data_IF_907288794970
#
_entry.id   IF_907288794970
#
_cell.length_a   1.000
_cell.length_b   1.000
_cell.length_c   1.000
_cell.angle_alpha   90.00
_cell.angle_beta   90.00
_cell.angle_gamma   90.00
#
_symmetry.space_group_name_H-M   'P 1'
#
loop_
_entity.id
_entity.type
_entity.pdbx_description
1 polymer ?
#
# COMPACT_ATOMS: atom_id res chain seq x y z
N UNK A 1 27.54 -4.51 20.06
CA UNK A 1 26.53 -4.28 19.35
C UNK A 1 26.42 -4.37 17.94
N UNK A 2 25.03 -5.23 17.62
CA UNK A 2 24.83 -5.90 16.37
C UNK A 2 23.49 -4.91 16.24
N UNK A 3 23.58 -3.62 15.24
CA UNK A 3 22.17 -3.35 14.64
C UNK A 3 21.44 -4.57 14.16
N UNK A 4 19.91 -4.69 14.45
CA UNK A 4 19.22 -5.15 13.71
C UNK A 4 19.04 -4.18 12.51
N UNK A 5 19.13 -4.55 10.93
CA UNK A 5 18.73 -3.70 10.12
C UNK A 5 17.16 -4.67 10.43
N UNK A 6 16.09 -3.92 10.46
CA UNK A 6 15.11 -4.19 10.33
C UNK A 6 14.75 -3.74 8.85
N UNK A 7 15.01 -5.29 7.67
CA UNK A 7 14.69 -5.30 6.21
C UNK A 7 13.17 -4.86 6.48
N UNK A 8 12.92 -3.99 5.62
CA UNK A 8 11.61 -3.20 5.32
C UNK A 8 11.10 -4.79 4.43
N UNK A 9 9.92 -5.01 4.56
CA UNK A 9 9.11 -5.50 4.09
C UNK A 9 8.05 -5.23 3.09
N UNK A 10 8.71 -4.70 2.29
CA UNK A 10 7.28 -3.94 0.93
C UNK A 10 6.15 -4.81 1.07
N UNK A 11 5.22 -5.07 1.83
CA UNK A 11 3.95 -5.25 1.33
C UNK A 11 3.55 -3.73 1.10
N UNK A 12 2.75 -4.11 -0.65
CA UNK A 12 1.64 -2.99 -1.10
C UNK A 12 1.90 -1.92 -0.51
N UNK A 13 2.28 -0.39 -1.48
CA UNK A 13 1.45 0.71 -1.83
C UNK A 13 1.44 1.42 -0.11
N UNK A 14 2.26 0.94 1.15
CA UNK A 14 2.38 2.29 2.03
C UNK A 14 3.70 2.15 1.84
N UNK A 15 4.69 3.08 1.49
CA UNK A 15 6.28 3.07 2.00
C UNK A 15 6.30 3.79 3.18
N UNK A 16 6.36 2.41 4.15
CA UNK A 16 7.11 2.55 5.31
C UNK A 16 8.12 2.77 5.35
N UNK A 17 8.46 4.50 5.56
CA UNK A 17 9.37 4.80 5.41
C UNK A 17 10.74 4.68 6.60
N UNK A 18 11.49 3.70 6.16
CA UNK A 18 12.60 3.23 6.97
C UNK A 18 12.85 4.35 7.98
N UNK A 19 12.12 4.61 8.58
CA UNK A 19 13.30 5.79 9.57
C UNK A 19 14.23 5.57 10.16
N UNK A 20 15.10 5.23 9.81
CA UNK A 20 16.34 5.62 9.63
C UNK A 20 16.75 6.95 10.76
N UNK A 21 17.32 7.17 11.67
CA UNK A 21 17.70 8.85 12.12
C UNK A 21 18.54 9.39 10.96
N UNK A 22 18.00 9.70 10.56
CA UNK A 22 18.10 11.25 9.34
C UNK A 22 18.82 11.94 9.97
N UNK A 23 20.15 12.60 9.97
CA UNK A 23 20.34 13.69 10.83
C UNK A 23 20.29 15.55 10.06
N UNK A 24 19.23 15.03 9.15
CA UNK A 24 19.03 15.87 7.84
C UNK A 24 17.98 16.21 7.59
N UNK A 25 17.16 17.25 6.86
CA UNK A 25 15.88 16.90 5.96
C UNK A 25 16.53 16.18 4.67
N UNK A 26 15.62 15.02 4.05
CA UNK A 26 16.23 14.42 2.99
C UNK A 26 15.28 14.41 2.03
N UNK A 27 15.37 13.95 0.65
CA UNK A 27 14.68 14.22 -0.77
C UNK A 27 14.88 12.81 -1.09
N UNK A 28 14.63 11.81 -1.34
CA UNK A 28 14.68 10.63 -1.82
C UNK A 28 14.18 10.51 -3.64
N UNK A 29 14.09 9.51 -4.31
CA UNK A 29 13.26 9.73 -5.31
C UNK A 29 13.33 7.56 -5.17
N UNK A 30 12.02 6.92 -5.59
CA UNK A 30 12.08 5.74 -5.89
C UNK A 30 11.59 5.28 -7.57
N UNK A 31 11.85 4.09 -7.54
CA UNK A 31 11.23 3.39 -9.34
C UNK A 31 10.65 1.98 -8.97
N UNK A 32 9.86 1.56 -9.48
CA UNK A 32 9.44 0.21 -8.99
C UNK A 32 8.81 -0.40 -10.72
N UNK A 33 8.58 -1.56 -10.50
CA UNK A 33 8.39 -2.38 -11.54
C UNK A 33 7.77 -3.85 -10.75
N UNK A 34 6.43 -4.13 -11.34
CA UNK A 34 6.04 -5.45 -10.95
C UNK A 34 5.16 -5.88 -11.81
N UNK A 35 5.38 -7.27 -12.30
CA UNK A 35 4.39 -7.66 -12.86
C UNK A 35 2.76 -8.08 -12.88
N UNK A 36 2.56 -7.37 -11.69
CA UNK A 36 1.00 -7.24 -11.39
C UNK A 36 0.88 -6.59 -10.49
N UNK A 37 0.47 -5.13 -10.18
CA UNK A 37 0.02 -4.26 -8.90
C UNK A 37 -1.10 -4.62 -8.67
N UNK A 38 -0.36 -5.40 -7.25
CA UNK A 38 -1.91 -5.87 -6.37
C UNK A 38 -1.72 -4.51 -4.87
N UNK A 39 -3.29 -3.98 -4.68
CA UNK A 39 -3.34 -2.97 -3.91
C UNK A 39 -4.49 -3.60 -3.06
N UNK A 40 -4.18 -4.37 -2.00
CA UNK A 40 -5.36 -4.73 -0.48
C UNK A 40 -6.01 -5.76 -1.10
N UNK A 41 -4.94 -6.85 -1.69
CA UNK A 41 -5.66 -8.38 -1.90
C UNK A 41 -6.16 -7.77 -3.50
N UNK A 42 -6.41 -6.96 -4.33
CA UNK A 42 -6.73 -7.09 -5.64
C UNK A 42 -5.70 -6.24 -6.74
N UNK A 43 -5.62 -6.58 -7.82
CA UNK A 43 -4.82 -6.21 -9.06
C UNK A 43 -5.28 -5.00 -9.37
N UNK A 44 -4.05 -4.24 -9.41
CA UNK A 44 -4.83 -2.70 -10.22
C UNK A 44 -4.44 -2.66 -11.70
N UNK A 45 -3.75 -3.64 -11.86
CA UNK A 45 -3.13 -3.50 -13.75
C UNK A 45 -3.77 -4.62 -14.26
N UNK A 46 -5.08 -4.90 -13.77
CA UNK A 46 -5.61 -6.45 -15.11
C UNK A 46 -4.52 -7.88 -14.88
N UNK A 47 -4.12 -7.90 -14.01
CA UNK A 47 -2.71 -8.82 -14.14
C UNK A 47 -2.15 -8.57 -15.10
N UNK A 48 -1.40 -7.53 -15.69
CA UNK A 48 -0.55 -6.76 -16.25
C UNK A 48 1.04 -5.82 -15.39
N UNK A 49 1.97 -5.93 -16.30
CA UNK A 49 3.18 -5.19 -15.62
C UNK A 49 2.59 -3.96 -15.54
N UNK A 50 2.83 -3.56 -14.42
CA UNK A 50 3.03 -1.61 -13.97
C UNK A 50 4.13 -1.54 -13.37
N UNK A 51 4.46 0.00 -13.62
CA UNK A 51 5.73 0.69 -13.78
C UNK A 51 5.19 1.42 -12.61
N UNK A 52 6.39 2.43 -11.54
CA UNK A 52 5.86 3.12 -10.82
C UNK A 52 7.24 3.63 -10.37
N UNK A 53 6.82 5.19 -9.52
CA UNK A 53 8.00 5.61 -9.16
C UNK A 53 7.47 7.43 -8.42
N UNK A 54 8.27 7.53 -7.35
CA UNK A 54 7.91 8.72 -6.33
C UNK A 54 9.09 9.54 -6.30
N UNK A 55 8.55 10.59 -5.35
CA UNK A 55 10.04 11.62 -4.30
C UNK A 55 9.11 11.37 -3.11
N UNK A 56 9.86 11.43 -2.28
CA UNK A 56 9.71 11.49 -0.90
C UNK A 56 10.51 12.86 -0.25
N UNK A 57 10.13 13.26 0.43
CA UNK A 57 10.69 14.41 1.46
C UNK A 57 9.93 13.90 3.16
N UNK A 58 11.46 13.45 3.73
CA UNK A 58 11.29 13.37 5.40
C UNK A 58 12.30 14.50 6.09
N UNK A 59 12.12 14.34 7.49
CA UNK A 59 13.04 15.34 8.20
C UNK A 59 13.04 14.67 9.75
N UNK A 60 13.71 14.88 10.24
CA UNK A 60 14.59 14.60 11.53
C UNK A 60 13.70 14.15 12.78
N UNK A 61 12.27 15.36 12.81
CA UNK A 61 11.22 15.64 13.42
C UNK A 61 9.93 14.30 13.33
N UNK A 62 10.28 13.50 12.18
CA UNK A 62 9.33 12.55 11.81
C UNK A 62 8.37 13.23 10.76
N UNK A 63 8.26 13.92 10.64
CA UNK A 63 7.47 14.78 9.22
C UNK A 63 7.92 13.97 7.94
N UNK A 64 7.02 13.64 8.04
CA UNK A 64 7.23 13.90 5.62
C UNK A 64 5.94 13.80 4.91
N UNK A 65 6.45 14.03 3.77
CA UNK A 65 5.39 13.88 2.15
C UNK A 65 6.28 13.79 1.08
N UNK A 66 4.93 13.10 0.50
CA UNK A 66 5.93 12.55 -0.68
C UNK A 66 4.48 12.24 -2.17
N UNK A 67 4.82 12.05 -3.37
CA UNK A 67 3.90 11.40 -4.33
C UNK A 67 4.75 10.32 -4.86
N UNK A 68 3.67 9.40 -4.96
CA UNK A 68 3.98 8.42 -5.79
C UNK A 68 2.96 7.92 -7.32
N UNK A 69 3.34 7.55 -8.12
CA UNK A 69 2.72 7.92 -9.85
C UNK A 69 3.06 6.15 -10.10
N UNK A 70 2.06 5.35 -10.57
CA UNK A 70 2.07 4.08 -10.62
C UNK A 70 0.77 3.64 -12.18
N UNK A 71 1.33 2.76 -13.24
CA UNK A 71 0.70 2.25 -14.57
C UNK A 71 -0.71 1.53 -13.74
N UNK A 72 -1.90 2.02 -14.07
CA UNK A 72 -3.17 1.08 -13.56
C UNK A 72 -4.05 0.73 -15.10
N UNK A 73 -4.42 -0.39 -14.56
CA UNK A 73 -5.70 -1.03 -15.98
C UNK A 73 -6.54 -1.64 -15.46
N UNK A 74 -7.67 -0.83 -15.22
CA UNK A 74 -9.05 -1.57 -15.04
C UNK A 74 -10.23 -1.68 -16.10
N UNK A 75 -9.83 -1.67 -17.59
CA UNK A 75 -10.10 -2.32 -18.30
C UNK A 75 -11.14 -3.49 -18.27
N UNK A 76 -12.10 -3.66 -19.29
CA UNK A 76 -12.91 -4.98 -19.02
C UNK A 76 -13.64 -4.79 -20.79
N UNK A 77 -14.48 -5.85 -20.43
CA UNK A 77 -15.57 -5.96 -21.85
C UNK A 77 -15.85 -4.83 -22.30
N UNK A 78 -16.04 -3.89 -21.46
CA UNK A 78 -17.00 -2.67 -21.83
C UNK A 78 -16.31 -1.53 -21.62
N UNK A 79 -14.80 -1.75 -20.59
CA UNK A 79 -14.67 -0.51 -20.16
C UNK A 79 -12.99 -0.72 -20.78
N UNK A 80 -12.31 0.63 -21.48
CA UNK A 80 -11.14 0.76 -21.74
C UNK A 80 -9.90 1.76 -20.98
N UNK A 81 -10.26 1.25 -19.49
CA UNK A 81 -10.08 2.31 -18.37
C UNK A 81 -8.54 1.92 -18.06
N UNK A 82 -7.60 2.81 -18.81
CA UNK A 82 -6.17 2.46 -18.12
C UNK A 82 -5.53 3.57 -18.32
N UNK A 83 -4.43 3.83 -17.40
CA UNK A 83 -3.72 5.35 -16.75
C UNK A 83 -3.02 5.01 -15.86
N UNK A 84 -3.20 6.18 -15.08
CA UNK A 84 -2.30 6.22 -13.67
C UNK A 84 -3.25 6.46 -12.61
N UNK A 85 -2.40 6.28 -11.69
CA UNK A 85 -2.78 6.35 -10.22
C UNK A 85 -1.53 7.19 -9.87
N UNK A 86 -2.02 8.13 -9.10
CA UNK A 86 -1.09 9.36 -8.45
C UNK A 86 -1.52 9.74 -7.05
N UNK A 87 -0.67 9.34 -6.04
CA UNK A 87 -0.81 9.37 -4.79
C UNK A 87 0.01 10.63 -4.13
N UNK A 88 -0.93 11.20 -3.65
CA UNK A 88 -0.12 12.55 -2.86
C UNK A 88 -0.38 12.53 -0.97
N UNK A 89 0.40 12.25 -0.65
CA UNK A 89 0.80 12.06 0.91
C UNK A 89 1.31 12.99 1.84
N UNK A 90 1.40 12.84 3.39
CA UNK A 90 1.88 13.41 4.30
C UNK A 90 1.48 12.91 5.59
N UNK A 91 2.36 13.13 6.50
CA UNK A 91 2.42 11.96 7.65
C UNK A 91 3.56 12.29 8.72
N UNK A 92 3.71 11.71 9.51
CA UNK A 92 4.28 11.78 11.01
C UNK A 92 4.55 10.57 11.52
N UNK A 93 5.83 10.14 11.22
CA UNK A 93 6.12 8.90 12.07
C UNK A 93 6.82 8.96 13.35
N UNK A 94 6.96 7.81 14.10
CA UNK A 94 8.44 7.95 15.18
C UNK A 94 8.18 6.60 15.66
N UNK A 95 8.99 6.59 16.95
CA UNK A 95 9.03 5.13 17.91
C UNK A 95 8.65 6.27 19.15
N UNK A 96 8.15 5.20 20.16
CA UNK A 96 7.75 5.32 21.48
C UNK A 96 8.14 4.18 22.53
N UNK A 97 9.79 3.71 22.57
CA UNK A 97 10.11 2.79 23.48
C UNK A 97 10.26 1.90 22.03
N UNK A 98 9.78 0.66 21.94
CA UNK A 98 9.98 -0.86 20.91
C UNK A 98 8.64 -0.68 20.06
N UNK A 99 7.71 0.67 20.85
CA UNK A 99 6.17 0.65 19.92
C UNK A 99 6.62 1.79 18.42
N UNK A 100 7.05 1.36 17.18
CA UNK A 100 6.75 2.31 16.05
C UNK A 100 5.63 2.64 15.65
N UNK A 101 5.04 3.80 15.47
CA UNK A 101 4.00 4.20 15.11
C UNK A 101 4.10 5.41 13.92
N UNK A 102 3.03 5.44 12.82
CA UNK A 102 2.76 6.16 11.64
C UNK A 102 1.35 6.80 11.42
N UNK A 103 1.29 8.13 11.49
CA UNK A 103 -0.02 8.44 11.26
C UNK A 103 0.14 9.75 10.38
N UNK A 104 -0.96 10.03 8.83
CA UNK A 104 -1.06 10.16 8.11
C UNK A 104 -2.12 10.16 7.24
N UNK A 105 -2.31 11.32 5.75
CA UNK A 105 -3.31 11.65 5.52
C UNK A 105 -2.60 11.20 3.84
N UNK A 106 -2.92 10.13 3.20
CA UNK A 106 -3.27 9.78 1.47
C UNK A 106 -4.45 10.02 0.18
N UNK A 107 -4.16 10.91 0.07
CA UNK A 107 -4.99 11.30 -1.59
C UNK A 107 -4.66 10.39 -2.89
N UNK A 108 -5.30 9.78 -3.23
CA UNK A 108 -5.85 8.74 -4.45
C UNK A 108 -6.18 9.53 -5.37
N UNK A 109 -5.30 10.25 -6.81
CA UNK A 109 -5.92 11.05 -7.96
C UNK A 109 -6.10 9.98 -9.41
N UNK A 110 -6.71 10.02 -10.33
CA UNK A 110 -6.71 9.37 -11.13
C UNK A 110 -7.18 10.31 -12.55
N UNK A 111 -5.98 10.82 -12.76
CA UNK A 111 -6.28 11.44 -14.07
C UNK A 111 -6.37 11.30 -15.13
N UNK A 112 -6.76 9.88 -15.94
CA UNK A 112 -7.07 9.52 -16.86
C UNK A 112 -8.90 9.06 -16.87
N UNK A 113 -8.82 9.69 -18.10
CA UNK A 113 -10.29 9.12 -18.78
C UNK A 113 -10.78 7.78 -18.20
N UNK A 114 -12.07 7.91 -17.57
CA UNK A 114 -12.90 6.59 -17.84
C UNK A 114 -12.55 6.11 -15.80
N UNK A 115 -11.89 7.25 -15.30
CA UNK A 115 -11.60 7.42 -13.75
C UNK A 115 -12.51 8.52 -13.18
N UNK A 116 -13.37 8.67 -13.55
CA UNK A 116 -14.10 9.69 -13.56
C UNK A 116 -15.01 9.33 -12.04
N UNK A 117 -15.16 9.85 -10.96
CA UNK A 117 -15.57 9.78 -9.48
C UNK A 117 -14.46 9.10 -8.38
N UNK A 118 -13.62 8.80 -8.87
CA UNK A 118 -12.83 7.80 -8.33
C UNK A 118 -11.67 7.90 -7.23
N UNK A 119 -11.91 9.38 -6.93
CA UNK A 119 -10.78 10.24 -6.63
C UNK A 119 -11.21 9.83 -4.99
N UNK A 120 -10.29 9.40 -3.85
CA UNK A 120 -10.36 9.55 -2.66
C UNK A 120 -9.27 9.67 -1.65
N UNK A 121 -9.34 10.05 -0.38
CA UNK A 121 -8.65 10.15 0.40
C UNK A 121 -8.73 9.57 1.77
N UNK A 122 -7.63 9.12 2.38
CA UNK A 122 -7.98 8.31 3.37
C UNK A 122 -7.24 9.30 4.93
N UNK A 123 -7.30 8.91 5.98
CA UNK A 123 -6.52 9.08 7.06
C UNK A 123 -6.33 7.88 7.48
N UNK A 124 -4.70 7.73 8.00
CA UNK A 124 -4.05 6.53 8.26
C UNK A 124 -3.30 6.70 9.29
N UNK A 125 -3.42 5.45 10.40
CA UNK A 125 -2.47 4.91 11.36
C UNK A 125 -1.76 3.70 11.08
N UNK A 126 -0.90 3.68 10.99
CA UNK A 126 0.07 2.24 11.44
C UNK A 126 1.12 1.87 12.74
N UNK A 127 0.66 0.84 13.09
CA UNK A 127 1.51 0.67 14.61
C UNK A 127 2.38 -0.68 13.70
N UNK A 128 3.67 -0.67 14.47
CA UNK A 128 4.66 -1.72 14.71
C UNK A 128 5.18 -2.34 16.24
N UNK A 129 4.98 -3.86 16.37
CA UNK A 129 6.04 -4.02 17.75
C UNK A 129 6.43 -5.41 17.43
N UNK A 130 8.10 -4.94 17.30
CA UNK A 130 9.05 -6.06 16.91
C UNK A 130 8.38 -6.49 15.54
N UNK A 131 8.31 -7.72 15.24
CA UNK A 131 8.13 -8.09 14.15
C UNK A 131 6.35 -8.18 13.55
N UNK A 132 5.91 -7.34 14.24
CA UNK A 132 4.46 -7.75 14.50
C UNK A 132 3.51 -6.13 13.93
N UNK A 133 2.94 -5.98 12.55
CA UNK A 133 2.06 -5.14 11.97
C UNK A 133 0.95 -4.83 12.20
N UNK A 134 0.50 -3.74 12.15
CA UNK A 134 -1.34 -3.62 12.40
C UNK A 134 -1.67 -2.01 11.31
N UNK A 135 -2.34 -2.13 10.79
CA UNK A 135 -2.64 -0.33 10.00
C UNK A 135 -4.65 -0.64 10.15
N UNK A 136 -5.08 0.64 10.10
CA UNK A 136 -6.28 1.29 9.57
C UNK A 136 -6.42 2.51 8.62
N UNK A 137 -7.15 2.31 7.79
CA UNK A 137 -7.32 3.47 7.08
C UNK A 137 -8.76 4.11 6.71
N UNK A 138 -9.23 5.19 6.88
CA UNK A 138 -10.25 5.63 6.74
C UNK A 138 -10.44 6.58 5.96
N UNK A 139 -11.81 6.31 4.70
CA UNK A 139 -11.71 7.27 3.93
C UNK A 139 -12.68 8.29 4.47
N UNK A 140 -12.16 9.91 4.33
CA UNK A 140 -12.93 10.80 4.87
C UNK A 140 -13.02 11.85 3.86
N UNK A 141 -13.00 11.41 2.54
CA UNK A 141 -13.23 12.36 0.92
C UNK A 141 -13.12 10.97 0.30
N UNK A 142 -14.18 11.27 -0.88
CA UNK A 142 -13.86 10.68 -1.91
C UNK A 142 -15.27 11.14 -2.98
N UNK A 143 -14.77 11.29 -4.34
CA UNK A 143 -15.87 11.50 -5.47
C UNK A 143 -16.64 10.57 -6.07
N UNK A 144 -16.73 9.26 -5.24
CA UNK A 144 -17.64 8.14 -5.35
C UNK A 144 -18.90 8.45 -5.11
N UNK A 145 -19.91 7.86 -5.38
CA UNK A 145 -21.28 8.05 -4.83
C UNK A 145 -21.15 7.07 -2.92
N UNK A 146 -22.12 8.03 -2.03
CA UNK A 146 -21.78 7.70 -1.06
C UNK A 146 -22.45 6.07 -0.52
N UNK A 147 -23.17 5.52 -1.60
CA UNK A 147 -23.64 4.18 -1.74
C UNK A 147 -22.39 2.97 -2.39
N UNK A 148 -21.77 3.42 -2.74
CA UNK A 148 -20.73 2.54 -3.71
C UNK A 148 -19.24 2.43 -2.66
N UNK A 149 -18.66 1.31 -3.35
CA UNK A 149 -17.46 1.43 -2.55
C UNK A 149 -16.34 2.39 -2.91
N UNK A 150 -15.23 2.55 -1.99
CA UNK A 150 -14.93 3.85 -2.07
C UNK A 150 -15.02 4.97 -1.58
N UNK A 151 -16.01 4.77 -1.10
CA UNK A 151 -16.80 6.12 -0.76
C UNK A 151 -16.31 6.44 1.05
N UNK A 152 -16.85 7.77 1.02
CA UNK A 152 -16.68 8.15 2.23
C UNK A 152 -17.17 7.59 3.51
N UNK A 153 -16.50 7.20 4.68
CA UNK A 153 -16.71 6.23 5.66
C UNK A 153 -15.88 4.90 5.33
N UNK A 154 -15.55 4.60 4.64
CA UNK A 154 -14.93 2.81 4.96
C UNK A 154 -13.72 3.24 5.11
N UNK A 155 -13.49 1.35 5.60
CA UNK A 155 -12.34 1.47 6.65
C UNK A 155 -12.06 0.06 6.35
N UNK A 156 -10.40 0.07 6.22
CA UNK A 156 -9.44 -0.58 5.78
C UNK A 156 -8.96 -0.64 6.84
N UNK A 157 -8.65 -2.14 7.51
CA UNK A 157 -8.26 -2.44 8.39
C UNK A 157 -6.82 -3.71 7.95
N UNK A 158 -5.32 -3.67 8.71
CA UNK A 158 -4.86 -4.93 8.59
C UNK A 158 -4.19 -5.51 9.43
N UNK A 159 -3.64 -6.30 9.80
CA UNK A 159 -2.39 -7.16 10.32
C UNK A 159 -1.39 -7.87 9.54
N UNK A 160 -0.03 -7.76 10.41
CA UNK A 160 0.48 -8.24 9.58
C UNK A 160 2.00 -9.22 10.55
N UNK A 161 2.82 -10.07 10.02
CA UNK A 161 3.80 -10.65 10.85
C UNK A 161 4.70 -10.87 9.88
N UNK A 162 6.47 -10.32 10.07
CA UNK A 162 7.52 -10.54 9.58
C UNK A 162 8.31 -11.66 10.07
N UNK A 163 9.21 -12.27 9.24
CA UNK A 163 9.94 -13.50 9.73
C UNK A 163 11.33 -12.71 8.66
N UNK A 164 12.02 -13.07 9.53
CA UNK A 164 14.16 -13.25 8.99
C UNK A 164 14.56 -14.68 8.70
N UNK A 165 14.96 -14.94 7.66
CA UNK A 165 14.99 -16.37 6.99
C UNK A 165 16.69 -16.03 6.22
N UNK A 166 16.95 -17.22 6.52
CA UNK A 166 18.42 -17.39 6.32
C UNK A 166 18.56 -17.06 5.17
N UNK A 167 19.92 -16.62 4.56
CA UNK A 167 20.86 -15.73 3.04
C UNK A 167 19.77 -15.03 2.81
N UNK A 168 19.64 -13.86 4.31
CA UNK A 168 18.45 -12.37 3.84
C UNK A 168 17.40 -12.31 2.93
N UNK A 169 16.91 -13.43 3.20
CA UNK A 169 15.22 -13.23 2.79
C UNK A 169 14.17 -13.17 3.61
N UNK A 170 13.07 -12.81 3.56
CA UNK A 170 12.35 -11.85 4.52
C UNK A 170 11.38 -12.94 4.03
N UNK A 171 10.59 -13.21 5.04
CA UNK A 171 8.90 -13.26 4.45
C UNK A 171 7.94 -12.63 5.31
N UNK A 172 7.34 -11.94 4.58
CA UNK A 172 5.87 -11.10 5.21
C UNK A 172 4.67 -12.03 5.08
N UNK A 173 3.75 -11.66 6.27
CA UNK A 173 2.27 -12.70 6.04
C UNK A 173 1.31 -10.96 6.24
N UNK A 174 0.41 -11.34 5.48
CA UNK A 174 -0.82 -9.91 5.69
C UNK A 174 -1.90 -10.67 5.80
N UNK A 175 -2.64 -10.16 6.54
CA UNK A 175 -4.43 -10.22 6.67
C UNK A 175 -4.96 -9.10 6.64
N UNK A 176 -5.77 -9.00 5.75
CA UNK A 176 -6.33 -7.23 6.00
C UNK A 176 -8.27 -7.70 5.21
N UNK A 177 -8.74 -6.71 5.65
CA UNK A 177 -10.44 -6.43 5.89
C UNK A 177 -10.61 -5.26 5.40
N UNK A 178 -11.39 -5.18 4.28
CA UNK A 178 -12.18 -3.80 3.68
C UNK A 178 -13.56 -3.91 3.97
N UNK A 179 -13.90 -2.91 5.09
CA UNK A 179 -15.57 -2.70 5.60
C UNK A 179 -15.79 -1.71 4.62
N UNK A 180 -16.55 -1.63 3.60
CA UNK A 180 -17.61 -0.24 3.09
C UNK A 180 -18.47 0.00 4.12
N UNK A 181 -18.76 1.64 3.82
CA UNK A 181 -19.72 2.22 4.37
C UNK A 181 -21.06 2.17 3.30
N UNK A 182 -21.63 0.86 2.69
CA UNK A 182 -22.07 0.60 2.09
C UNK A 182 -23.97 0.19 2.51
N UNK A 183 -25.34 0.31 1.86
CA UNK A 183 -26.02 -0.18 2.37
C UNK A 183 -26.57 -1.90 2.34
N UNK A 184 -25.56 -2.66 1.63
CA UNK A 184 -25.14 -3.84 2.21
C UNK A 184 -23.83 -4.62 2.13
N UNK A 185 -23.30 -5.53 3.07
CA UNK A 185 -21.90 -5.28 3.14
C UNK A 185 -21.23 -6.66 2.33
N UNK A 186 -22.48 -6.40 1.14
CA UNK A 186 -22.02 -7.52 0.13
C UNK A 186 -20.84 -6.95 -0.80
N UNK A 187 -19.90 -6.07 -0.57
CA UNK A 187 -18.78 -5.75 -1.09
C UNK A 187 -17.74 -5.72 -0.48
N UNK A 188 -17.80 -6.07 0.94
CA UNK A 188 -16.99 -6.26 2.15
C UNK A 188 -15.95 -7.38 2.12
N UNK A 189 -14.90 -7.24 2.06
CA UNK A 189 -14.10 -8.53 1.60
C UNK A 189 -12.31 -8.27 2.57
N UNK A 190 -12.32 -9.70 2.83
CA UNK A 190 -10.97 -10.04 3.49
C UNK A 190 -9.69 -10.32 2.48
N UNK A 191 -8.77 -10.19 2.56
CA UNK A 191 -7.59 -10.87 1.79
C UNK A 191 -6.17 -11.40 2.46
N UNK A 192 -5.56 -12.36 2.21
CA UNK A 192 -4.38 -12.96 2.65
C UNK A 192 -3.09 -12.53 1.81
N UNK A 193 -2.00 -12.49 2.24
CA UNK A 193 -0.85 -12.03 1.21
C UNK A 193 0.33 -12.79 2.08
N UNK A 194 1.39 -13.54 0.93
CA UNK A 194 2.37 -13.77 1.58
C UNK A 194 3.91 -13.56 0.44
N UNK A 195 4.50 -12.80 1.11
CA UNK A 195 5.42 -11.74 0.50
C UNK A 195 6.79 -12.55 0.59
N UNK A 196 7.78 -12.78 -0.29
CA UNK A 196 8.97 -13.35 -0.42
C UNK A 196 10.06 -11.99 -0.70
N UNK A 197 11.13 -11.72 0.14
CA UNK A 197 12.01 -11.05 -0.11
C UNK A 197 12.88 -11.25 -0.17
N UNK A 198 13.43 -10.70 -0.80
CA UNK A 198 15.90 -10.44 -0.89
C UNK A 198 15.93 -9.47 -2.12
N UNK A 199 16.81 -9.04 -1.28
CA UNK A 199 16.96 -7.44 -2.09
C UNK A 199 16.08 -6.57 -2.66
N UNK A 200 16.31 -6.26 -3.29
CA UNK A 200 15.25 -5.08 -3.97
C UNK A 200 14.32 -6.65 -4.88
N UNK A 201 14.12 -7.26 -4.63
CA UNK A 201 13.10 -8.18 -5.06
C UNK A 201 12.46 -8.64 -4.29
N UNK A 202 10.73 -9.10 -4.95
CA UNK A 202 9.66 -9.61 -3.76
C UNK A 202 8.91 -10.21 -4.77
N UNK A 203 8.70 -11.57 -4.66
CA UNK A 203 7.53 -12.50 -4.83
C UNK A 203 6.08 -12.24 -3.64
N UNK A 204 5.26 -12.09 -4.10
CA UNK A 204 3.83 -12.32 -3.81
C UNK A 204 3.05 -13.48 -4.50
N UNK A 205 2.32 -13.40 -3.30
CA UNK A 205 1.23 -14.36 -4.08
C UNK A 205 -0.14 -13.71 -3.17
N UNK A 206 -0.79 -13.75 -3.29
CA UNK A 206 -1.93 -12.95 -2.76
C UNK A 206 -3.53 -13.22 -3.40
N UNK A 207 -4.59 -13.39 -2.16
CA UNK A 207 -5.98 -13.79 -2.71
C UNK A 207 -6.54 -13.05 -1.69
N UNK A 208 -7.91 -12.44 -2.84
CA UNK A 208 -8.92 -12.26 -1.79
C UNK A 208 -9.99 -12.84 -1.52
N UNK A 209 -11.36 -12.78 -0.88
CA UNK A 209 -12.49 -13.52 -1.16
C UNK A 209 -13.26 -13.14 -2.12
N UNK A 210 -14.47 -14.09 -2.32
CA UNK A 210 -15.36 -13.35 -3.62
C UNK A 210 -15.79 -11.96 -3.73
N UNK A 211 -16.19 -11.55 -2.88
CA UNK A 211 -16.78 -10.44 -1.94
C UNK A 211 -15.96 -9.09 -2.90
N UNK A 212 -14.53 -9.34 -3.43
CA UNK A 212 -13.71 -8.30 -3.56
C UNK A 212 -14.13 -8.31 -5.13
N UNK A 213 -14.91 -8.86 -5.92
CA UNK A 213 -14.84 -9.55 -7.25
C UNK A 213 -13.58 -9.87 -8.41
N UNK A 214 -12.66 -10.29 -7.06
CA UNK A 214 -11.34 -10.91 -7.32
C UNK A 214 -10.98 -11.87 -6.93
N UNK A 215 -11.40 -12.96 -6.91
CA UNK A 215 -10.78 -13.75 -5.96
C UNK A 215 -10.07 -15.26 -6.61
N UNK A 216 -9.61 -14.89 -7.45
CA UNK A 216 -8.64 -15.75 -8.14
C UNK A 216 -7.18 -15.49 -7.05
N UNK A 217 -6.26 -15.92 -7.21
CA UNK A 217 -5.29 -16.21 -6.89
C UNK A 217 -3.84 -15.53 -7.56
N UNK A 218 -3.73 -14.49 -7.17
CA UNK A 218 -2.58 -13.38 -7.61
C UNK A 218 -1.22 -13.68 -7.21
N UNK A 219 -0.61 -13.78 -8.33
CA UNK A 219 0.98 -13.73 -8.18
C UNK A 219 1.98 -12.83 -8.62
N UNK A 220 2.77 -11.80 -7.56
CA UNK A 220 3.79 -11.03 -8.42
C UNK A 220 5.17 -10.85 -8.34
N UNK A 221 5.65 -10.70 -9.28
CA UNK A 221 7.28 -10.20 -8.59
C UNK A 221 7.64 -9.12 -9.07
N UNK A 222 8.03 -8.52 -8.30
CA UNK A 222 8.29 -7.20 -7.98
C UNK A 222 9.49 -6.77 -8.00
N UNK A 223 10.20 -5.39 -8.67
CA UNK A 223 11.60 -4.84 -8.25
C UNK A 223 11.15 -3.55 -7.38
N UNK A 224 12.30 -2.91 -7.02
CA UNK A 224 12.48 -1.47 -6.28
C UNK A 224 13.33 -0.82 -5.58
N UNK A 225 13.89 0.42 -6.07
CA UNK A 225 15.12 0.70 -5.94
C UNK A 225 14.83 2.15 -5.40
N UNK A 226 15.18 2.92 -4.54
CA UNK A 226 15.62 4.15 -4.39
C UNK A 226 17.00 4.82 -3.90
N UNK A 227 17.16 6.03 -4.28
CA UNK A 227 18.24 6.83 -5.10
C UNK A 227 17.99 7.98 -3.97
#
# INVERSE_FOLDING_TARGET
MKTLKLSVIAAAVLATASFSQVAQAEVSANFGATSNYLWRGVTQSGNAPSLSGGLDYSNESGVYAGTWVGTIDWSDETSDAKGAEVDLYLGYGGEAGDFGYDVGYIYYYYPSTGYEDSNFGELYFNGSFGAFGFGVAYTINSEADNDAPFGTGDLYYNVSYGFDLPNEFGLGLTYGYYDFDTPTSESDYGHFQVDLSKGDFTFTVSKADQESGSDDTNFAVSWSASF
#
